data_IF_838559946009
#
_entry.id   IF_838559946009
#
_cell.length_a   1.000
_cell.length_b   1.000
_cell.length_c   1.000
_cell.angle_alpha   90.00
_cell.angle_beta   90.00
_cell.angle_gamma   90.00
#
_symmetry.space_group_name_H-M   'P 1'
#
loop_
_entity.id
_entity.type
_entity.pdbx_description
1 polymer ?
#
# COMPACT_ATOMS: atom_id res chain seq x y z
N UNK A 1 -16.72 5.38 12.20
CA UNK A 1 -16.41 3.70 12.77
C UNK A 1 -14.83 4.21 12.91
N UNK A 2 -14.06 4.03 13.95
CA UNK A 2 -12.50 4.24 14.13
C UNK A 2 -11.97 3.25 12.53
N UNK A 3 -11.25 3.60 11.69
CA UNK A 3 -10.57 2.48 10.93
C UNK A 3 -9.49 1.51 11.25
N UNK A 4 -10.14 0.54 11.38
CA UNK A 4 -8.91 -0.62 12.03
C UNK A 4 -7.55 -0.47 11.00
N UNK A 5 -6.68 -0.54 12.67
CA UNK A 5 -5.23 -0.88 12.00
C UNK A 5 -5.41 -2.52 10.84
N UNK A 6 -5.88 -3.16 10.96
CA UNK A 6 -6.17 -5.03 10.28
C UNK A 6 -6.74 -4.17 8.81
N UNK A 7 -7.38 -2.83 8.50
CA UNK A 7 -8.62 -2.92 7.45
C UNK A 7 -7.36 -2.12 6.65
N UNK A 8 -6.43 -1.25 7.02
CA UNK A 8 -5.44 -0.50 6.69
C UNK A 8 -4.68 -1.50 5.88
N UNK A 9 -4.23 -2.23 6.64
CA UNK A 9 -3.01 -3.30 6.27
C UNK A 9 -3.43 -4.08 5.05
N UNK A 10 -4.52 -4.59 4.90
CA UNK A 10 -5.67 -5.31 3.74
C UNK A 10 -5.51 -4.24 2.69
N UNK A 11 -5.99 -3.14 3.03
CA UNK A 11 -5.96 -2.45 1.73
C UNK A 11 -4.35 -2.06 1.12
N UNK A 12 -3.50 -1.69 1.87
CA UNK A 12 -2.06 -1.70 2.05
C UNK A 12 -1.37 -2.69 1.00
N UNK A 13 -2.03 -4.14 1.41
CA UNK A 13 -1.45 -5.26 0.61
C UNK A 13 -1.93 -5.14 -0.87
N UNK A 14 -3.25 -4.96 -0.76
CA UNK A 14 -3.77 -4.61 -2.06
C UNK A 14 -3.59 -3.43 -3.02
N UNK A 15 -2.97 -2.52 -2.69
CA UNK A 15 -1.94 -1.77 -3.30
C UNK A 15 -1.01 -2.37 -3.57
N UNK A 16 0.15 -2.69 -2.87
CA UNK A 16 1.13 -3.49 -3.21
C UNK A 16 1.20 -4.88 -4.57
N UNK A 17 -0.15 -5.00 -4.69
CA UNK A 17 -0.19 -6.13 -5.32
C UNK A 17 -1.43 -5.76 -6.53
N UNK A 18 -1.18 -4.33 -6.92
CA UNK A 18 -1.69 -3.55 -8.24
C UNK A 18 -0.96 -4.07 -9.15
N UNK A 19 0.27 -4.28 -9.08
CA UNK A 19 1.48 -4.30 -9.78
C UNK A 19 1.52 -5.73 -10.23
N UNK A 20 1.75 -6.70 -11.47
CA UNK A 20 1.36 -7.99 -11.97
C UNK A 20 2.96 -8.26 -11.22
N UNK A 21 4.04 -7.60 -11.87
CA UNK A 21 5.85 -7.97 -11.42
C UNK A 21 5.93 -7.92 -10.07
N UNK A 22 4.87 -6.95 -9.09
CA UNK A 22 5.07 -7.18 -7.51
C UNK A 22 4.61 -8.80 -7.54
N UNK A 23 3.39 -8.79 -7.67
CA UNK A 23 2.75 -10.27 -7.58
C UNK A 23 3.72 -11.30 -7.89
N UNK A 24 4.25 -11.50 -8.62
CA UNK A 24 5.53 -12.43 -8.99
C UNK A 24 6.26 -12.54 -8.18
N UNK A 25 7.12 -11.16 -8.37
CA UNK A 25 8.43 -11.17 -7.30
C UNK A 25 8.23 -11.74 -5.76
N UNK A 26 6.96 -11.39 -5.29
CA UNK A 26 6.29 -11.93 -4.19
C UNK A 26 5.52 -12.91 -3.82
N UNK A 27 6.20 -14.28 -4.53
CA UNK A 27 5.92 -15.12 -4.51
C UNK A 27 3.94 -15.04 -4.41
N UNK A 28 3.06 -14.49 -4.97
CA UNK A 28 1.71 -14.39 -5.04
C UNK A 28 1.00 -14.43 -6.21
N UNK A 29 -0.27 -15.41 -5.71
CA UNK A 29 -0.55 -16.13 -7.53
C UNK A 29 -1.66 -15.76 -7.97
N UNK A 30 -1.62 -14.27 -8.03
CA UNK A 30 -2.38 -13.13 -9.09
C UNK A 30 -1.50 -12.62 -9.92
N UNK A 31 -2.69 -12.16 -10.83
CA UNK A 31 -1.86 -11.09 -12.25
C UNK A 31 -0.88 -12.20 -12.97
N UNK A 32 -0.90 -12.98 -13.21
CA UNK A 32 0.49 -14.30 -13.60
C UNK A 32 0.33 -13.76 -15.45
N UNK A 33 -1.16 -13.70 -15.66
CA UNK A 33 -1.13 -13.23 -16.90
C UNK A 33 -0.95 -11.92 -17.72
N UNK A 34 -0.93 -11.08 -16.57
CA UNK A 34 -0.81 -9.58 -17.05
C UNK A 34 0.42 -9.10 -17.01
N UNK A 35 0.64 -8.16 -18.02
CA UNK A 35 1.72 -6.86 -17.90
C UNK A 35 1.62 -5.90 -17.34
N UNK A 36 2.74 -5.03 -16.67
CA UNK A 36 1.98 -4.07 -15.93
C UNK A 36 2.10 -3.02 -17.04
N UNK A 37 0.64 -1.88 -16.57
CA UNK A 37 0.89 -0.36 -17.69
C UNK A 37 1.73 0.49 -17.58
N UNK A 38 2.66 0.84 -17.76
CA UNK A 38 3.84 1.85 -17.89
C UNK A 38 3.19 3.46 -18.27
N UNK A 39 2.06 3.28 -18.37
CA UNK A 39 0.83 4.79 -19.05
C UNK A 39 1.07 5.51 -17.68
N UNK A 40 1.58 6.79 -17.70
CA UNK A 40 1.29 7.86 -16.80
C UNK A 40 0.34 8.00 -16.28
N UNK A 41 -1.11 7.46 -16.99
CA UNK A 41 -2.30 7.34 -16.45
C UNK A 41 -1.95 6.63 -14.93
N UNK A 42 -1.60 5.10 -15.41
CA UNK A 42 -1.72 4.30 -14.50
C UNK A 42 -0.69 4.76 -13.04
N UNK A 43 0.67 4.93 -13.08
CA UNK A 43 1.53 5.89 -12.26
C UNK A 43 0.57 6.93 -11.74
N UNK A 44 0.14 7.98 -12.35
CA UNK A 44 -0.39 9.33 -11.43
C UNK A 44 -1.76 7.94 -10.59
N UNK A 45 -2.83 6.75 -11.02
CA UNK A 45 -3.85 6.76 -10.35
C UNK A 45 -2.88 5.73 -8.81
N UNK A 46 -1.80 5.23 -9.44
CA UNK A 46 -1.17 4.86 -8.15
C UNK A 46 -0.77 5.17 -7.49
N UNK A 47 0.07 6.15 -7.71
CA UNK A 47 0.51 7.49 -6.54
C UNK A 47 -0.93 8.50 -6.52
N UNK A 48 -1.76 8.28 -6.48
CA UNK A 48 -2.99 9.19 -5.91
C UNK A 48 -3.31 7.87 -4.80
N UNK A 49 -4.14 6.57 -5.13
CA UNK A 49 -3.75 5.87 -4.00
C UNK A 49 -2.83 5.58 -3.31
N UNK A 50 -1.88 5.73 -3.63
CA UNK A 50 -0.58 5.81 -2.33
C UNK A 50 -0.94 6.84 -1.30
N UNK A 51 -1.38 7.98 -2.06
CA UNK A 51 -1.49 9.56 -0.97
C UNK A 51 -2.58 9.25 -0.23
N UNK A 52 -3.86 8.18 -1.07
CA UNK A 52 -5.20 8.25 0.51
C UNK A 52 -4.73 7.15 1.11
N UNK A 53 -4.18 6.15 0.94
CA UNK A 53 -3.19 5.80 2.19
C UNK A 53 -2.70 5.73 3.16
N UNK A 54 -1.91 7.03 2.56
CA UNK A 54 -1.26 7.81 3.67
C UNK A 54 -2.31 8.66 4.32
N UNK A 55 -3.13 9.35 4.11
CA UNK A 55 -4.04 10.16 4.48
C UNK A 55 -4.77 9.25 5.86
N UNK A 56 -5.08 7.88 5.12
CA UNK A 56 -5.65 7.21 6.48
C UNK A 56 -5.05 6.62 7.13
N UNK A 57 -4.04 6.74 7.25
CA UNK A 57 -2.76 6.18 8.27
C UNK A 57 -2.46 7.06 9.16
N UNK A 58 -2.29 8.49 8.93
CA UNK A 58 -2.47 9.12 9.74
C UNK A 58 -3.70 9.88 10.59
N UNK A 59 -4.75 8.62 10.36
CA UNK A 59 -6.01 9.00 11.28
C UNK A 59 -5.82 7.76 11.97
N UNK A 60 -4.98 6.71 12.01
CA UNK A 60 -4.68 5.69 12.94
C UNK A 60 -3.86 5.87 14.16
N UNK A 61 -4.84 5.55 15.44
CA UNK A 61 -4.13 6.20 16.61
C UNK A 61 -3.10 5.44 17.16
N UNK A 62 -1.52 5.30 16.65
CA UNK A 62 -0.38 5.22 17.17
C UNK A 62 -0.47 4.76 18.43
N UNK A 63 -0.88 5.51 19.69
CA UNK A 63 -0.64 5.28 20.63
C UNK A 63 -1.35 4.12 21.47
N UNK A 64 -2.51 3.64 20.43
CA UNK A 64 -3.37 2.41 20.70
C UNK A 64 -2.53 1.21 20.19
N UNK A 65 -1.53 1.07 19.50
CA UNK A 65 -1.23 -0.28 18.30
C UNK A 65 -0.13 -0.62 19.82
N UNK A 66 -0.13 -1.96 19.05
CA UNK A 66 1.24 -2.78 19.70
C UNK A 66 2.82 -2.32 19.13
N UNK A 67 3.82 -3.17 19.18
CA UNK A 67 5.09 -2.48 18.95
C UNK A 67 5.03 -2.63 17.53
N UNK A 68 4.65 -4.10 16.99
CA UNK A 68 4.98 -4.77 15.50
C UNK A 68 4.10 -4.10 14.66
N UNK A 69 2.88 -3.71 15.70
CA UNK A 69 1.65 -2.72 14.36
C UNK A 69 2.04 -1.35 14.17
N UNK A 70 2.94 -0.67 15.26
CA UNK A 70 3.63 0.22 14.99
C UNK A 70 4.47 0.50 13.74
N UNK A 71 5.33 -0.45 14.58
CA UNK A 71 6.53 -0.71 13.56
C UNK A 71 6.14 -0.68 11.53
N UNK A 72 4.98 -1.89 11.48
CA UNK A 72 4.32 -1.63 10.34
C UNK A 72 3.97 -0.71 9.88
N UNK A 73 3.53 0.30 10.42
CA UNK A 73 2.56 1.42 10.13
C UNK A 73 3.75 2.27 9.24
N UNK A 74 5.17 2.15 10.02
CA UNK A 74 6.10 3.08 9.40
C UNK A 74 6.55 2.83 8.54
N UNK A 75 6.92 1.29 8.32
CA UNK A 75 7.01 0.55 7.03
C UNK A 75 6.56 1.22 5.90
N UNK A 76 5.02 0.89 6.51
CA UNK A 76 3.95 1.32 5.40
C UNK A 76 3.88 2.71 4.79
N UNK A 77 4.17 3.16 5.79
CA UNK A 77 4.30 5.02 5.36
C UNK A 77 5.66 5.28 4.45
N UNK A 78 6.65 4.26 4.37
CA UNK A 78 7.94 4.90 3.98
C UNK A 78 7.70 4.46 2.67
N UNK A 79 7.24 2.96 2.54
CA UNK A 79 7.18 2.61 1.01
C UNK A 79 6.02 3.33 0.04
N UNK A 80 4.64 3.72 0.86
CA UNK A 80 3.71 4.45 0.05
C UNK A 80 4.02 5.86 -0.23
N UNK A 81 5.39 6.73 0.51
CA UNK A 81 6.15 7.88 0.19
C UNK A 81 7.24 7.59 -0.95
N UNK A 82 7.56 6.19 -0.96
CA UNK A 82 9.00 5.98 -1.93
C UNK A 82 7.66 5.67 -3.51
N UNK A 83 7.07 5.31 -3.10
CA UNK A 83 5.72 4.76 -4.71
C UNK A 83 5.19 6.21 -5.17
N UNK A 84 5.00 7.04 -4.32
CA UNK A 84 4.48 8.57 -5.00
C UNK A 84 5.65 9.52 -5.47
N UNK A 85 7.35 8.94 -5.32
CA UNK A 85 8.39 9.56 -6.32
C UNK A 85 9.07 9.13 -7.01
N UNK A 86 8.98 7.68 -7.42
CA UNK A 86 8.79 6.74 -8.85
C UNK A 86 8.52 7.12 -9.63
#
# INVERSE_FOLDING_TARGET
MSDSFDSFVQDYHEHLLEDPNACVSLGVERRLDELPDPSASAFEARARRARALLTRLDTIDRDSLDFDSALDADLARLTLQAGIHE
#
